data_IF_908775630905
#
_entry.id   IF_908775630905
#
_cell.length_a   1.000
_cell.length_b   1.000
_cell.length_c   1.000
_cell.angle_alpha   90.00
_cell.angle_beta   90.00
_cell.angle_gamma   90.00
#
_symmetry.space_group_name_H-M   'P 1'
#
loop_
_entity.id
_entity.type
_entity.pdbx_description
1 polymer ?
#
# COMPACT_ATOMS: atom_id res chain seq x y z
N UNK A 1 -48.27 -41.69 29.15
CA UNK A 1 -48.11 -41.75 27.80
C UNK A 1 -49.26 -41.60 26.82
N UNK A 2 -49.02 -40.67 26.13
CA UNK A 2 -48.17 -40.52 24.58
C UNK A 2 -48.20 -39.04 24.02
N UNK A 3 -46.78 -39.07 23.62
CA UNK A 3 -46.15 -38.19 22.53
C UNK A 3 -47.14 -38.06 20.98
N UNK A 4 -47.75 -37.18 20.92
CA UNK A 4 -47.17 -36.98 19.11
C UNK A 4 -47.13 -35.91 18.73
N UNK A 5 -45.90 -35.56 17.60
CA UNK A 5 -45.24 -34.25 17.03
C UNK A 5 -45.56 -33.66 16.00
N UNK A 6 -45.81 -32.14 16.15
CA UNK A 6 -46.18 -31.53 14.81
C UNK A 6 -45.23 -31.86 13.69
N UNK A 7 -46.04 -31.77 12.52
CA UNK A 7 -44.88 -32.27 11.36
C UNK A 7 -44.56 -30.43 10.77
N UNK A 8 -43.28 -30.25 9.34
CA UNK A 8 -42.58 -29.38 9.04
C UNK A 8 -43.21 -28.85 8.01
N UNK A 9 -43.38 -27.92 7.72
CA UNK A 9 -43.81 -27.09 6.17
C UNK A 9 -42.55 -26.58 5.46
N UNK A 10 -42.32 -27.55 4.18
CA UNK A 10 -41.40 -27.16 3.74
C UNK A 10 -42.05 -26.48 2.40
N UNK A 11 -41.92 -25.36 1.63
CA UNK A 11 -42.75 -24.86 0.47
C UNK A 11 -41.69 -24.16 -0.21
N UNK A 12 -40.89 -24.16 -1.17
CA UNK A 12 -40.13 -23.34 -1.77
C UNK A 12 -40.98 -22.86 -2.99
N UNK A 13 -40.67 -21.36 -2.72
CA UNK A 13 -41.62 -20.52 -4.13
C UNK A 13 -40.44 -20.52 -5.08
N UNK A 14 -40.63 -20.83 -6.66
CA UNK A 14 -39.82 -20.53 -7.28
C UNK A 14 -40.30 -18.76 -8.22
N UNK A 15 -39.62 -18.05 -8.42
CA UNK A 15 -39.86 -17.21 -9.50
C UNK A 15 -39.27 -17.20 -11.00
N UNK A 16 -40.27 -17.44 -12.09
CA UNK A 16 -40.16 -16.78 -13.60
C UNK A 16 -39.29 -16.02 -13.97
N UNK A 17 -39.09 -15.68 -15.03
CA UNK A 17 -38.21 -14.56 -15.87
C UNK A 17 -38.33 -14.38 -16.74
N UNK A 18 -38.59 -12.75 -16.95
CA UNK A 18 -39.05 -12.03 -17.67
C UNK A 18 -38.12 -10.56 -18.08
N UNK A 19 -38.30 -9.81 -18.75
CA UNK A 19 -36.82 -9.70 -19.46
C UNK A 19 -36.31 -8.23 -19.40
N UNK A 20 -34.85 -7.66 -19.54
CA UNK A 20 -34.45 -6.23 -20.21
C UNK A 20 -33.15 -6.39 -21.29
N UNK A 21 -33.37 -5.92 -22.22
CA UNK A 21 -32.28 -5.85 -23.51
C UNK A 21 -31.50 -4.56 -22.92
N UNK A 22 -30.06 -4.86 -22.91
CA UNK A 22 -29.23 -3.41 -23.59
C UNK A 22 -27.66 -4.12 -23.60
N UNK A 23 -27.57 -3.28 -25.00
CA UNK A 23 -26.44 -3.42 -25.53
C UNK A 23 -25.55 -2.86 -25.17
N UNK A 24 -23.98 -3.41 -25.21
CA UNK A 24 -22.68 -2.73 -24.98
C UNK A 24 -21.87 -3.51 -25.26
N UNK A 25 -21.03 -2.96 -26.44
CA UNK A 25 -19.98 -3.80 -26.98
C UNK A 25 -18.98 -3.43 -26.28
N UNK A 26 -17.85 -4.57 -26.01
CA UNK A 26 -16.43 -3.69 -25.37
C UNK A 26 -15.65 -4.69 -25.93
N UNK A 27 -14.42 -4.88 -26.49
CA UNK A 27 -13.28 -5.22 -27.20
C UNK A 27 -12.74 -6.69 -26.34
N UNK A 28 -12.85 -7.63 -26.99
CA UNK A 28 -11.81 -8.64 -26.02
C UNK A 28 -10.42 -8.65 -26.27
N UNK A 29 -9.80 -8.09 -24.90
CA UNK A 29 -8.28 -8.79 -25.04
C UNK A 29 -8.29 -9.40 -24.45
N UNK A 30 -7.62 -10.69 -24.57
CA UNK A 30 -7.59 -12.12 -24.10
C UNK A 30 -6.01 -11.96 -22.83
N UNK A 31 -6.79 -12.35 -21.51
CA UNK A 31 -6.19 -12.77 -20.45
C UNK A 31 -5.58 -14.09 -20.76
N UNK A 32 -4.22 -14.58 -20.55
CA UNK A 32 -3.98 -15.30 -20.58
C UNK A 32 -3.69 -16.12 -19.41
N UNK A 33 -3.80 -17.16 -18.85
CA UNK A 33 -4.21 -17.54 -17.54
C UNK A 33 -2.55 -18.59 -17.76
N UNK A 34 -2.03 -18.14 -17.59
CA UNK A 34 -0.54 -18.94 -16.67
C UNK A 34 -0.71 -19.55 -15.68
N UNK A 35 -0.53 -21.46 -15.74
CA UNK A 35 -0.35 -22.49 -14.62
C UNK A 35 0.94 -22.40 -14.94
N UNK A 36 1.58 -21.87 -13.44
CA UNK A 36 2.66 -22.36 -12.95
C UNK A 36 2.49 -23.58 -12.22
N UNK A 37 3.27 -24.84 -13.20
CA UNK A 37 3.54 -26.21 -13.07
C UNK A 37 4.94 -25.94 -13.13
N UNK A 38 5.34 -25.93 -11.53
CA UNK A 38 6.53 -26.21 -10.96
C UNK A 38 7.30 -27.60 -11.29
N UNK A 39 7.80 -27.86 -13.08
CA UNK A 39 8.58 -28.61 -13.49
C UNK A 39 9.85 -27.98 -13.29
N UNK A 40 10.69 -28.65 -12.15
CA UNK A 40 12.42 -28.57 -11.81
C UNK A 40 13.31 -28.80 -13.27
N UNK A 41 13.11 -27.17 -13.85
CA UNK A 41 13.56 -27.79 -15.15
C UNK A 41 15.57 -27.03 -14.97
N UNK A 42 16.38 -28.50 -15.22
CA UNK A 42 17.98 -27.65 -14.43
C UNK A 42 18.92 -27.35 -15.93
N UNK A 43 18.37 -25.74 -16.54
CA UNK A 43 18.94 -25.65 -17.50
C UNK A 43 20.53 -26.30 -17.91
N UNK A 44 20.45 -26.82 -19.32
CA UNK A 44 21.78 -27.13 -19.71
C UNK A 44 22.58 -26.26 -19.81
N UNK A 45 24.04 -26.24 -19.43
CA UNK A 45 24.72 -24.95 -19.95
C UNK A 45 24.89 -24.47 -21.15
N UNK A 46 24.61 -25.24 -22.40
CA UNK A 46 24.49 -25.18 -23.60
C UNK A 46 23.32 -24.19 -23.58
N UNK A 47 22.26 -24.67 -23.34
CA UNK A 47 21.26 -24.07 -23.27
C UNK A 47 21.19 -22.19 -22.95
N UNK A 48 21.46 -21.98 -21.89
CA UNK A 48 22.17 -21.26 -21.24
C UNK A 48 23.02 -19.94 -22.61
N UNK A 49 23.97 -20.83 -23.26
CA UNK A 49 24.89 -20.21 -23.99
C UNK A 49 24.36 -19.72 -24.72
N UNK A 50 22.94 -20.53 -25.68
CA UNK A 50 22.47 -20.36 -26.31
C UNK A 50 21.62 -18.93 -26.46
N UNK A 51 20.84 -19.32 -25.54
CA UNK A 51 20.19 -17.55 -24.81
C UNK A 51 21.02 -16.52 -25.10
N UNK A 52 22.32 -16.16 -24.06
CA UNK A 52 23.50 -15.35 -24.19
C UNK A 52 23.68 -14.69 -25.93
N UNK A 53 23.78 -15.74 -26.54
CA UNK A 53 24.38 -15.40 -27.88
C UNK A 53 22.77 -15.17 -28.55
N UNK A 54 21.58 -15.22 -28.38
CA UNK A 54 20.05 -14.54 -28.90
C UNK A 54 20.06 -13.10 -28.32
N UNK A 55 20.49 -12.90 -27.05
CA UNK A 55 20.46 -11.79 -26.45
C UNK A 55 21.94 -10.43 -26.68
N UNK A 56 22.70 -10.97 -27.48
CA UNK A 56 24.16 -10.41 -28.05
C UNK A 56 23.21 -9.90 -29.38
N UNK A 57 22.90 -11.01 -30.27
CA UNK A 57 22.19 -10.68 -31.84
C UNK A 57 21.47 -9.79 -31.67
N UNK A 58 20.19 -9.99 -30.98
CA UNK A 58 19.45 -8.48 -30.61
C UNK A 58 19.87 -7.55 -30.33
N UNK A 59 20.63 -7.38 -29.25
CA UNK A 59 21.67 -6.09 -29.37
C UNK A 59 22.34 -4.88 -30.45
N UNK A 60 23.11 -6.34 -31.12
CA UNK A 60 23.48 -6.03 -32.43
C UNK A 60 22.76 -5.58 -33.47
N UNK A 61 21.72 -6.22 -33.74
CA UNK A 61 20.65 -5.90 -34.58
C UNK A 61 19.92 -4.48 -34.14
N UNK A 62 19.76 -4.05 -32.67
CA UNK A 62 19.29 -2.79 -32.63
C UNK A 62 20.32 -2.16 -32.26
N UNK A 63 21.42 -2.01 -32.56
CA UNK A 63 22.55 -0.86 -32.48
C UNK A 63 23.08 -0.95 -34.13
N UNK A 64 22.71 -1.76 -34.89
CA UNK A 64 22.59 -1.86 -36.67
C UNK A 64 21.35 -0.65 -36.99
N UNK A 65 19.94 -1.10 -36.32
CA UNK A 65 19.26 -0.43 -36.79
C UNK A 65 19.20 1.30 -36.48
N UNK A 66 19.84 1.31 -35.14
CA UNK A 66 20.39 3.04 -34.75
C UNK A 66 21.21 3.33 -35.33
N UNK A 67 22.14 2.86 -36.11
CA UNK A 67 22.98 3.24 -37.04
C UNK A 67 22.60 3.65 -38.61
N UNK A 68 21.58 2.98 -38.73
CA UNK A 68 20.98 3.11 -40.12
C UNK A 68 20.28 4.59 -40.01
N UNK A 69 19.83 4.24 -38.56
CA UNK A 69 18.65 5.98 -38.58
C UNK A 69 19.44 6.89 -38.67
N UNK A 70 20.87 6.90 -38.15
CA UNK A 70 22.15 8.21 -37.74
C UNK A 70 22.62 8.22 -38.72
N UNK A 71 22.65 7.52 -40.32
CA UNK A 71 23.00 7.86 -41.65
C UNK A 71 21.89 8.51 -42.72
N UNK A 72 20.71 8.70 -41.91
CA UNK A 72 19.75 9.33 -43.32
C UNK A 72 19.29 10.49 -42.82
N UNK A 73 19.70 11.53 -41.77
CA UNK A 73 19.68 12.78 -41.32
C UNK A 73 20.55 13.62 -42.17
N UNK A 74 20.73 13.59 -43.44
CA UNK A 74 21.45 14.66 -44.40
C UNK A 74 21.43 14.56 -45.74
N UNK A 75 19.91 15.06 -45.83
CA UNK A 75 19.48 15.14 -47.37
C UNK A 75 18.26 16.01 -47.02
N UNK A 76 17.90 17.15 -46.79
CA UNK A 76 16.31 17.28 -47.14
C UNK A 76 16.46 18.90 -48.08
N UNK A 77 16.91 18.81 -49.11
CA UNK A 77 16.94 20.10 -50.06
C UNK A 77 15.56 20.90 -50.01
N UNK A 78 15.52 21.97 -50.13
CA UNK A 78 14.52 22.76 -49.85
C UNK A 78 14.27 23.34 -51.51
N UNK A 79 14.08 22.80 -52.61
CA UNK A 79 13.57 23.72 -53.72
C UNK A 79 12.98 25.08 -53.97
N UNK A 80 14.48 25.93 -53.54
CA UNK A 80 13.31 27.31 -53.87
C UNK A 80 13.35 27.40 -55.34
N UNK A 81 12.13 27.54 -56.08
CA UNK A 81 11.71 28.54 -56.93
C UNK A 81 12.24 29.97 -57.07
N UNK A 82 13.54 30.18 -57.93
CA UNK A 82 13.57 31.84 -58.02
C UNK A 82 13.11 31.89 -59.34
N UNK A 83 12.12 33.01 -59.62
CA UNK A 83 11.36 33.60 -59.96
C UNK A 83 12.31 34.42 -60.95
N UNK A 84 13.10 34.69 -62.52
CA UNK A 84 13.78 35.50 -62.84
C UNK A 84 13.26 36.09 -63.40
N UNK A 85 13.29 37.92 -62.42
CA UNK A 85 12.76 39.29 -62.82
C UNK A 85 12.31 39.79 -61.67
N UNK A 86 12.87 40.46 -60.91
CA UNK A 86 12.53 41.34 -60.46
C UNK A 86 14.10 42.28 -60.17
N UNK A 87 13.83 43.71 -60.89
CA UNK A 87 15.08 44.74 -60.51
C UNK A 87 15.40 44.59 -59.13
N UNK A 88 17.11 44.71 -58.82
CA UNK A 88 17.47 45.18 -57.48
C UNK A 88 16.89 46.79 -56.89
N UNK A 89 16.07 46.68 -56.09
CA UNK A 89 14.91 47.64 -55.33
C UNK A 89 16.63 47.74 -53.92
N UNK A 90 17.26 49.15 -53.62
CA UNK A 90 18.10 49.03 -52.54
C UNK A 90 16.62 48.92 -51.04
N UNK A 91 17.59 48.15 -50.09
CA UNK A 91 17.56 47.64 -49.54
C UNK A 91 17.06 48.76 -47.77
N UNK A 92 15.98 48.22 -47.68
CA UNK A 92 15.18 49.32 -46.78
C UNK A 92 16.27 49.81 -45.67
N UNK A 93 15.97 50.75 -45.24
CA UNK A 93 17.07 51.12 -43.42
C UNK A 93 16.22 50.63 -42.45
N UNK A 94 16.91 49.54 -41.77
CA UNK A 94 16.69 48.79 -40.51
C UNK A 94 15.81 49.81 -39.98
N UNK A 95 14.52 49.32 -39.49
CA UNK A 95 13.61 49.96 -38.57
C UNK A 95 13.89 49.41 -37.12
N UNK A 96 14.61 50.44 -35.74
CA UNK A 96 14.50 50.34 -34.76
C UNK A 96 13.64 49.94 -33.89
N UNK A 97 12.74 49.04 -33.58
CA UNK A 97 11.66 48.88 -32.95
C UNK A 97 11.71 49.97 -31.76
N UNK A 98 12.88 50.09 -31.04
CA UNK A 98 13.14 50.48 -29.12
C UNK A 98 12.89 48.66 -28.34
N UNK A 99 12.72 49.33 -27.35
CA UNK A 99 12.37 48.05 -26.65
C UNK A 99 10.52 47.42 -26.11
N UNK A 100 10.93 46.47 -26.90
CA UNK A 100 9.40 46.00 -27.29
C UNK A 100 9.25 45.26 -25.72
N UNK A 101 7.82 45.01 -25.29
CA UNK A 101 7.26 44.39 -24.31
C UNK A 101 7.80 43.38 -24.17
N UNK A 102 7.70 42.34 -23.08
CA UNK A 102 8.10 40.47 -23.43
C UNK A 102 6.90 40.04 -24.39
N UNK A 103 7.30 38.86 -24.78
CA UNK A 103 6.29 37.78 -25.68
C UNK A 103 5.38 37.43 -25.03
N UNK A 104 4.27 37.27 -24.98
CA UNK A 104 3.30 36.56 -24.21
C UNK A 104 3.20 34.95 -23.87
N UNK A 105 4.15 34.50 -25.58
CA UNK A 105 4.77 32.91 -25.24
C UNK A 105 6.29 33.08 -25.40
N UNK A 106 7.11 32.25 -24.40
CA UNK A 106 8.31 31.80 -24.80
C UNK A 106 8.28 30.32 -25.28
N UNK A 107 8.67 30.38 -26.07
CA UNK A 107 9.44 28.42 -26.16
C UNK A 107 10.59 28.14 -25.89
N UNK A 108 10.66 27.39 -25.13
CA UNK A 108 12.24 27.29 -24.67
C UNK A 108 12.82 26.09 -25.18
N UNK A 109 14.46 26.54 -25.73
CA UNK A 109 14.89 25.26 -27.02
C UNK A 109 14.79 24.61 -25.65
N UNK A 110 15.15 23.31 -27.29
CA UNK A 110 14.60 21.66 -27.22
C UNK A 110 15.54 21.11 -25.95
N UNK A 111 16.87 22.30 -26.15
CA UNK A 111 18.43 21.56 -25.56
C UNK A 111 18.29 21.65 -23.67
N UNK A 112 17.50 22.31 -23.01
CA UNK A 112 17.09 22.41 -21.58
C UNK A 112 16.30 21.27 -21.01
N UNK A 113 15.49 20.38 -21.78
CA UNK A 113 14.83 19.42 -21.25
C UNK A 113 15.41 18.18 -20.98
N UNK A 114 16.21 18.48 -20.16
CA UNK A 114 16.80 16.86 -19.26
C UNK A 114 15.98 17.05 -17.49
N UNK A 115 14.26 17.01 -18.37
CA UNK A 115 13.59 16.04 -16.92
C UNK A 115 12.05 15.88 -17.99
N UNK A 116 12.04 14.53 -17.84
CA UNK A 116 10.82 13.54 -18.34
C UNK A 116 9.71 13.84 -17.35
N UNK A 117 9.39 14.81 -17.67
CA UNK A 117 8.42 15.48 -17.45
C UNK A 117 7.19 15.98 -18.25
N UNK A 118 6.29 15.70 -18.51
CA UNK A 118 5.11 16.38 -19.46
C UNK A 118 4.53 17.50 -18.95
N UNK A 119 5.54 18.72 -19.27
CA UNK A 119 5.37 19.87 -19.26
C UNK A 119 5.12 20.65 -20.75
N UNK A 120 4.21 21.49 -21.12
CA UNK A 120 4.47 22.26 -22.25
C UNK A 120 5.28 23.02 -22.32
N UNK A 121 6.18 22.81 -23.51
CA UNK A 121 7.05 23.49 -23.70
C UNK A 121 6.91 25.32 -23.86
N UNK A 122 5.54 25.55 -23.93
CA UNK A 122 5.43 27.28 -23.74
C UNK A 122 4.97 27.76 -22.03
N UNK A 123 5.75 28.50 -21.97
CA UNK A 123 5.49 29.33 -20.73
C UNK A 123 4.70 30.36 -21.35
N UNK A 124 3.69 30.79 -20.39
CA UNK A 124 2.87 31.69 -20.55
C UNK A 124 2.95 32.81 -19.83
N UNK A 125 3.35 33.70 -20.34
CA UNK A 125 3.53 35.49 -19.71
C UNK A 125 2.17 35.48 -19.59
N UNK A 126 1.31 35.87 -18.51
CA UNK A 126 0.22 36.81 -18.06
C UNK A 126 0.77 38.20 -17.92
N UNK A 127 0.58 39.18 -18.53
CA UNK A 127 0.46 40.61 -18.32
C UNK A 127 -0.04 40.93 -17.08
N UNK A 128 -1.13 41.02 -16.27
CA UNK A 128 -1.98 40.82 -15.44
C UNK A 128 -1.48 39.73 -14.14
N UNK A 129 -1.16 38.63 -14.43
CA UNK A 129 -0.12 37.99 -13.50
C UNK A 129 1.05 39.04 -12.66
N UNK A 130 2.03 39.82 -13.59
CA UNK A 130 3.07 40.48 -13.45
C UNK A 130 2.78 41.68 -12.97
N UNK A 131 1.49 42.34 -13.22
CA UNK A 131 0.80 43.56 -12.12
C UNK A 131 0.33 43.20 -11.19
N UNK A 132 -0.13 42.19 -10.70
CA UNK A 132 -0.68 41.57 -9.64
C UNK A 132 0.37 41.44 -8.56
N UNK A 133 1.51 40.51 -9.10
CA UNK A 133 2.82 40.09 -8.13
C UNK A 133 3.49 41.61 -7.97
N UNK A 134 3.37 42.45 -8.82
CA UNK A 134 4.84 44.14 -8.39
C UNK A 134 3.38 44.78 -7.60
N UNK A 135 2.00 44.80 -7.81
CA UNK A 135 1.12 45.72 -6.83
C UNK A 135 1.23 44.56 -5.56
N UNK A 136 1.34 43.09 -5.53
CA UNK A 136 1.58 42.60 -4.65
C UNK A 136 2.75 42.67 -3.74
N UNK A 137 4.06 42.94 -4.26
CA UNK A 137 5.23 43.28 -3.54
C UNK A 137 5.51 44.58 -2.97
N UNK A 138 4.61 45.68 -3.94
CA UNK A 138 3.94 46.62 -2.89
C UNK A 138 3.16 47.05 -1.53
N UNK A 139 2.72 45.78 -1.46
CA UNK A 139 2.10 45.63 -0.48
C UNK A 139 2.65 44.80 1.01
N UNK A 140 3.42 45.68 1.73
CA UNK A 140 4.17 45.32 3.23
C UNK A 140 3.21 44.50 3.70
N UNK A 141 2.97 43.46 3.85
CA UNK A 141 2.37 42.35 4.23
C UNK A 141 3.24 41.68 5.41
N UNK A 142 3.25 42.07 7.11
CA UNK A 142 4.23 42.25 7.63
C UNK A 142 4.80 40.19 7.97
N UNK A 143 6.08 39.89 7.51
CA UNK A 143 6.64 38.82 7.47
C UNK A 143 5.65 37.57 7.76
N UNK A 144 4.95 36.41 7.80
CA UNK A 144 4.19 35.86 8.54
C UNK A 144 4.99 35.26 9.83
N UNK A 145 4.71 35.01 10.77
CA UNK A 145 5.37 34.90 12.08
C UNK A 145 6.14 33.41 11.99
N UNK A 146 7.78 33.89 12.17
CA UNK A 146 8.47 32.64 12.18
C UNK A 146 8.18 31.82 12.85
N UNK A 147 7.72 30.40 12.63
CA UNK A 147 7.51 29.36 12.72
C UNK A 147 7.73 29.39 14.54
N UNK A 148 8.05 28.96 15.62
CA UNK A 148 8.72 28.60 16.56
C UNK A 148 9.27 27.39 16.40
N UNK A 149 10.75 27.87 16.77
CA UNK A 149 11.81 26.81 16.69
C UNK A 149 11.62 25.48 17.72
N UNK A 150 11.15 24.58 17.33
CA UNK A 150 11.24 23.30 18.55
C UNK A 150 12.43 23.32 19.03
N UNK A 151 12.15 23.74 20.67
CA UNK A 151 13.68 23.95 20.93
C UNK A 151 13.03 22.56 22.00
N UNK A 152 14.26 21.85 22.42
CA UNK A 152 14.52 20.61 23.42
C UNK A 152 14.08 20.67 24.78
N UNK A 153 13.40 20.25 25.71
CA UNK A 153 13.08 20.06 27.22
C UNK A 153 14.45 20.75 27.81
N UNK A 154 15.50 20.69 27.00
CA UNK A 154 16.84 21.81 27.68
C UNK A 154 16.98 22.89 27.21
N UNK A 155 16.74 23.41 26.23
CA UNK A 155 16.59 25.02 25.90
C UNK A 155 17.39 25.22 24.44
N UNK A 156 17.65 23.64 23.95
CA UNK A 156 18.46 24.22 22.69
C UNK A 156 17.85 23.57 22.22
N UNK A 157 18.40 24.49 20.97
CA UNK A 157 17.86 23.89 18.95
C UNK A 157 18.25 22.49 19.21
N UNK A 158 17.08 22.12 18.68
CA UNK A 158 17.32 20.93 18.16
C UNK A 158 17.76 20.53 17.05
N UNK A 159 18.95 19.41 17.02
CA UNK A 159 20.09 19.38 15.40
C UNK A 159 18.61 18.99 14.58
N UNK A 160 19.13 18.92 13.03
CA UNK A 160 17.76 18.04 11.84
C UNK A 160 17.48 16.70 11.87
N UNK A 161 19.08 16.42 12.80
CA UNK A 161 18.71 14.48 13.15
C UNK A 161 18.13 14.44 14.28
N UNK A 162 17.80 15.02 14.82
CA UNK A 162 17.09 14.59 16.37
C UNK A 162 15.81 15.34 16.04
N UNK A 163 15.51 16.02 15.51
CA UNK A 163 14.46 16.70 14.98
C UNK A 163 13.57 15.64 14.09
N UNK A 164 13.96 14.89 13.37
CA UNK A 164 13.74 13.69 12.40
C UNK A 164 13.43 12.58 13.04
N UNK A 165 14.39 12.35 14.21
CA UNK A 165 14.05 11.00 14.98
C UNK A 165 12.88 11.38 15.84
N UNK A 166 13.01 12.46 16.50
CA UNK A 166 11.46 12.70 16.98
C UNK A 166 10.44 12.41 16.27
N UNK A 167 10.30 13.08 15.42
CA UNK A 167 8.78 13.23 14.22
C UNK A 167 8.82 11.99 13.86
N UNK A 168 9.97 10.63 13.72
CA UNK A 168 9.57 9.48 13.77
C UNK A 168 9.38 8.47 14.46
N UNK A 169 9.12 8.89 15.99
CA UNK A 169 9.04 8.23 17.36
C UNK A 169 7.21 8.08 17.24
N UNK A 170 6.67 9.12 16.56
CA UNK A 170 5.50 9.89 16.65
C UNK A 170 4.80 9.75 15.08
N UNK A 171 3.53 8.89 15.28
CA UNK A 171 2.52 9.16 13.87
C UNK A 171 2.65 10.06 13.16
N UNK A 172 3.13 11.70 14.03
CA UNK A 172 2.65 13.08 13.50
C UNK A 172 1.19 13.80 13.12
N UNK A 173 1.19 15.25 13.64
CA UNK A 173 0.28 15.48 13.60
C UNK A 173 -1.10 15.18 13.48
N UNK A 174 -1.26 14.75 11.97
CA UNK A 174 -1.86 13.96 10.99
C UNK A 174 -2.86 13.17 11.94
N UNK A 175 -2.39 12.62 12.99
CA UNK A 175 -2.76 11.26 13.84
C UNK A 175 -2.56 11.82 15.59
N UNK A 176 -3.03 13.16 15.89
CA UNK A 176 -2.57 13.36 17.39
C UNK A 176 -0.90 13.00 17.76
N UNK A 177 -0.43 13.00 17.11
CA UNK A 177 0.69 12.57 17.66
C UNK A 177 0.91 11.33 18.61
N UNK A 178 0.39 10.38 17.91
CA UNK A 178 0.26 9.14 18.38
C UNK A 178 1.82 8.44 18.77
N UNK A 179 2.00 8.24 20.42
CA UNK A 179 3.52 7.74 20.23
C UNK A 179 3.63 6.31 19.69
N UNK A 180 5.08 5.88 19.28
CA UNK A 180 5.51 4.05 18.70
C UNK A 180 5.64 3.76 20.29
N UNK A 181 4.93 3.00 20.80
CA UNK A 181 5.05 1.99 21.75
C UNK A 181 6.93 1.58 22.04
N UNK A 182 7.15 1.57 23.37
CA UNK A 182 8.59 1.56 23.98
C UNK A 182 9.40 0.05 23.48
N UNK A 183 10.19 -0.07 23.57
CA UNK A 183 10.96 -1.20 23.04
C UNK A 183 11.10 -2.14 24.54
N UNK A 184 10.97 -1.95 25.22
CA UNK A 184 10.81 -2.51 26.72
C UNK A 184 9.26 -3.04 26.83
N UNK A 185 8.42 -2.70 26.26
CA UNK A 185 7.01 -2.76 26.72
C UNK A 185 6.51 -4.46 25.73
N UNK A 186 7.10 -4.20 24.46
CA UNK A 186 6.71 -5.03 23.83
C UNK A 186 6.65 -6.44 23.52
N UNK A 187 7.56 -7.18 24.60
CA UNK A 187 6.91 -8.80 24.94
C UNK A 187 5.11 -8.47 25.23
N UNK A 188 5.09 -7.84 26.34
CA UNK A 188 3.51 -8.22 26.33
C UNK A 188 2.19 -7.68 25.68
N UNK A 189 3.31 -6.52 24.70
CA UNK A 189 2.01 -6.13 23.84
C UNK A 189 1.92 -7.00 22.79
N UNK A 190 3.23 -7.51 22.31
CA UNK A 190 2.97 -9.20 21.79
C UNK A 190 2.41 -9.56 21.37
N UNK A 191 2.06 -10.24 22.64
CA UNK A 191 1.06 -11.27 23.27
C UNK A 191 -0.41 -10.83 23.03
N UNK A 192 -0.55 -9.70 23.52
CA UNK A 192 -1.90 -8.89 22.97
C UNK A 192 -2.30 -8.63 22.17
N UNK A 193 -1.46 -8.53 21.28
CA UNK A 193 -1.56 -8.16 19.69
C UNK A 193 -1.81 -9.27 19.40
N UNK A 194 -1.14 -10.40 19.43
CA UNK A 194 -1.32 -11.78 18.59
C UNK A 194 -2.74 -12.36 18.79
N UNK A 195 -3.19 -12.18 19.73
CA UNK A 195 -4.25 -12.38 20.45
C UNK A 195 -5.27 -11.71 19.76
N UNK A 196 -5.39 -10.40 19.32
CA UNK A 196 -6.45 -10.00 18.40
C UNK A 196 -6.64 -10.82 17.14
N UNK A 197 -5.31 -10.98 16.39
CA UNK A 197 -4.85 -11.35 15.42
C UNK A 197 -5.81 -12.48 15.36
N UNK A 198 -5.83 -13.42 16.66
CA UNK A 198 -6.47 -15.08 16.00
C UNK A 198 -7.74 -14.72 16.82
N UNK A 199 -8.59 -13.80 16.91
CA UNK A 199 -10.03 -13.17 17.33
C UNK A 199 -10.79 -14.24 16.81
N UNK A 200 -10.84 -14.30 15.50
CA UNK A 200 -11.48 -15.35 14.59
C UNK A 200 -11.15 -17.06 15.14
N UNK A 201 -10.75 -17.28 16.11
CA UNK A 201 -9.82 -18.15 16.45
C UNK A 201 -9.99 -19.00 17.78
N UNK A 202 -10.40 -17.62 19.00
CA UNK A 202 -10.77 -17.54 20.10
C UNK A 202 -12.11 -18.01 20.58
N UNK A 203 -12.87 -17.50 19.79
CA UNK A 203 -14.77 -17.50 19.85
C UNK A 203 -15.24 -18.57 18.63
N UNK A 204 -15.87 -19.95 18.68
CA UNK A 204 -16.06 -20.33 17.68
C UNK A 204 -17.38 -19.76 17.69
N UNK A 205 -18.21 -18.85 17.73
CA UNK A 205 -19.48 -18.17 17.71
C UNK A 205 -19.31 -17.15 16.66
N UNK A 206 -18.08 -16.39 16.83
CA UNK A 206 -17.86 -15.20 16.61
C UNK A 206 -16.77 -15.00 15.12
N UNK A 207 -17.79 -14.47 14.17
CA UNK A 207 -17.00 -14.39 12.73
C UNK A 207 -16.33 -13.04 12.44
N UNK A 208 -15.27 -12.66 12.79
CA UNK A 208 -15.20 -11.21 12.30
C UNK A 208 -14.91 -11.02 11.16
N UNK A 209 -14.24 -9.88 10.12
CA UNK A 209 -13.59 -9.86 8.60
C UNK A 209 -12.47 -9.79 9.04
N UNK A 210 -11.87 -10.28 7.89
CA UNK A 210 -10.39 -10.52 7.79
C UNK A 210 -10.12 -9.54 7.45
N UNK A 211 -8.67 -8.82 8.54
CA UNK A 211 -7.71 -7.73 7.72
C UNK A 211 -6.56 -8.14 6.86
N UNK A 212 -6.58 -7.21 5.94
CA UNK A 212 -5.74 -7.58 4.35
C UNK A 212 -4.35 -7.82 5.76
N UNK A 213 -3.98 -6.98 6.93
CA UNK A 213 -2.63 -7.88 7.33
C UNK A 213 -2.73 -8.70 7.95
N UNK A 214 -3.83 -9.66 8.45
CA UNK A 214 -3.38 -11.04 9.25
C UNK A 214 -2.79 -11.63 8.50
N UNK A 215 -2.25 -12.20 7.06
CA UNK A 215 -1.87 -13.11 6.57
C UNK A 215 0.06 -12.63 6.75
N UNK A 216 0.01 -11.34 7.03
CA UNK A 216 1.80 -10.77 7.24
C UNK A 216 2.22 -10.89 8.44
N UNK A 217 1.64 -11.68 9.40
CA UNK A 217 2.27 -11.87 10.75
C UNK A 217 2.42 -10.69 11.15
N UNK A 218 3.56 -10.78 12.40
CA UNK A 218 4.13 -9.33 12.93
C UNK A 218 3.91 -8.27 12.14
N UNK A 219 4.22 -8.48 11.13
CA UNK A 219 4.61 -7.35 10.13
C UNK A 219 3.42 -6.97 9.13
N UNK A 220 2.60 -6.97 9.82
CA UNK A 220 1.06 -6.65 9.40
C UNK A 220 0.63 -5.62 9.92
N UNK A 221 1.00 -5.32 10.87
CA UNK A 221 0.78 -4.39 12.26
C UNK A 221 1.01 -3.69 11.89
N UNK A 222 0.30 -1.96 12.29
CA UNK A 222 0.92 -0.62 12.29
C UNK A 222 1.99 -0.78 13.56
N UNK A 223 3.33 0.24 12.70
CA UNK A 223 4.43 0.86 13.54
C UNK A 223 4.08 1.53 14.55
N UNK A 224 2.90 2.36 14.83
CA UNK A 224 1.94 3.24 15.58
C UNK A 224 0.89 2.48 16.41
N UNK A 225 0.75 2.38 17.14
CA UNK A 225 -0.27 1.91 18.19
C UNK A 225 -0.42 1.80 19.68
N UNK A 226 -1.37 2.39 20.45
CA UNK A 226 -1.61 2.44 21.51
C UNK A 226 -2.52 1.82 22.43
N UNK A 227 -2.74 1.09 23.50
CA UNK A 227 -3.64 0.26 24.31
C UNK A 227 -4.18 1.20 25.37
N UNK A 228 -5.57 1.04 24.83
CA UNK A 228 -6.17 1.93 25.74
C UNK A 228 -7.26 1.33 26.82
N UNK A 229 -7.80 1.35 27.69
CA UNK A 229 -8.84 1.19 28.93
C UNK A 229 -10.41 1.81 28.67
N UNK A 230 -11.37 0.91 28.40
CA UNK A 230 -12.71 1.65 28.83
C UNK A 230 -13.17 2.24 29.70
N UNK A 231 -12.94 3.80 29.61
CA UNK A 231 -13.46 4.53 30.74
C UNK A 231 -15.29 4.66 30.79
N UNK A 232 -15.94 3.91 31.14
CA UNK A 232 -17.37 3.96 31.60
C UNK A 232 -17.79 5.39 31.97
N UNK A 233 -19.43 5.48 31.24
CA UNK A 233 -19.40 6.70 31.46
C UNK A 233 -21.03 6.17 31.94
N UNK A 234 -21.34 6.77 32.67
CA UNK A 234 -22.46 6.92 33.39
C UNK A 234 -23.68 7.12 32.71
N UNK A 235 -24.18 6.03 31.92
CA UNK A 235 -25.50 5.93 31.35
C UNK A 235 -26.92 5.68 32.13
N UNK A 236 -28.42 5.60 31.62
CA UNK A 236 -29.21 4.99 32.53
C UNK A 236 -29.18 3.76 31.67
N UNK A 237 -28.33 3.24 31.10
CA UNK A 237 -28.60 1.66 30.56
C UNK A 237 -26.90 1.17 31.10
N UNK A 238 -26.58 1.36 32.14
CA UNK A 238 -25.70 1.01 32.76
C UNK A 238 -25.24 -0.31 33.61
N UNK A 239 -25.95 -1.25 32.38
CA UNK A 239 -26.15 -3.13 32.61
C UNK A 239 -24.93 -3.54 31.44
N UNK A 240 -24.04 -2.32 31.20
CA UNK A 240 -22.82 -2.50 30.10
C UNK A 240 -21.79 -2.12 31.31
N UNK A 241 -21.44 -2.01 31.84
CA UNK A 241 -20.38 -2.25 33.62
C UNK A 241 -20.45 -3.50 33.51
N UNK A 242 -19.24 -4.41 33.02
CA UNK A 242 -18.93 -5.23 34.22
C UNK A 242 -18.96 -4.94 35.61
N UNK A 243 -19.95 -5.44 36.18
CA UNK A 243 -20.22 -5.03 37.19
C UNK A 243 -18.73 -5.22 38.57
N UNK A 244 -18.42 -4.03 38.69
CA UNK A 244 -17.39 -3.67 39.99
C UNK A 244 -17.55 -4.49 40.63
N UNK A 245 -16.72 -5.52 40.96
CA UNK A 245 -15.86 -6.81 41.56
C UNK A 245 -14.11 -6.65 41.63
N UNK A 246 -14.23 -5.71 42.40
CA UNK A 246 -13.08 -5.23 42.85
C UNK A 246 -12.39 -6.27 44.07
N UNK A 247 -13.40 -7.34 44.39
CA UNK A 247 -13.18 -7.96 45.30
C UNK A 247 -13.54 -9.76 45.06
N UNK A 248 -13.94 -10.07 43.82
CA UNK A 248 -14.14 -11.38 43.42
C UNK A 248 -13.76 -11.83 42.17
N UNK A 249 -12.89 -12.52 41.65
CA UNK A 249 -12.11 -12.98 40.63
C UNK A 249 -12.38 -12.78 39.30
N UNK A 250 -13.38 -12.41 38.88
CA UNK A 250 -13.91 -11.72 37.35
C UNK A 250 -13.69 -10.20 37.00
N UNK A 251 -13.02 -9.99 37.60
CA UNK A 251 -12.78 -7.89 37.41
C UNK A 251 -11.98 -7.79 36.56
N UNK A 252 -12.07 -6.52 35.72
CA UNK A 252 -11.16 -5.58 34.72
C UNK A 252 -9.40 -6.28 34.99
N UNK A 253 -8.95 -7.15 34.25
CA UNK A 253 -7.55 -7.13 34.31
C UNK A 253 -6.48 -6.21 33.51
N UNK A 254 -5.35 -6.64 33.85
CA UNK A 254 -4.26 -5.32 33.86
C UNK A 254 -4.50 -5.45 31.49
N UNK A 255 -4.05 -6.74 31.37
CA UNK A 255 -4.19 -7.38 30.04
C UNK A 255 -5.63 -8.22 29.35
N UNK A 256 -5.50 -7.97 27.77
CA UNK A 256 -6.49 -7.98 27.48
C UNK A 256 -6.45 -10.00 27.49
N UNK A 257 -5.62 -10.53 27.63
CA UNK A 257 -5.03 -12.03 27.40
C UNK A 257 -5.09 -12.70 28.58
N UNK A 258 -5.23 -11.48 29.72
CA UNK A 258 -5.21 -12.28 31.32
C UNK A 258 -6.56 -12.25 31.71
N UNK A 259 -7.29 -11.13 30.83
CA UNK A 259 -9.49 -11.32 30.88
C UNK A 259 -9.89 -13.08 30.22
N UNK A 260 -9.03 -13.03 28.67
CA UNK A 260 -8.77 -14.13 27.98
C UNK A 260 -8.84 -15.67 29.03
N UNK A 261 -7.80 -15.45 29.56
CA UNK A 261 -7.60 -16.66 30.37
C UNK A 261 -8.02 -17.35 31.63
N UNK A 262 -8.94 -16.03 32.05
CA UNK A 262 -9.75 -16.03 33.35
C UNK A 262 -11.19 -16.39 33.01
N UNK A 263 -11.67 -16.26 31.29
CA UNK A 263 -12.53 -16.51 30.83
C UNK A 263 -12.92 -18.50 30.69
N UNK A 264 -13.58 -18.88 31.62
CA UNK A 264 -13.80 -20.29 31.77
C UNK A 264 -14.24 -21.37 30.61
N UNK A 265 -15.19 -20.37 29.64
CA UNK A 265 -15.83 -21.02 28.12
C UNK A 265 -14.30 -21.08 27.73
N UNK A 266 -13.99 -19.62 27.32
CA UNK A 266 -12.64 -20.05 26.09
C UNK A 266 -11.67 -20.85 26.66
N UNK A 267 -11.09 -20.71 27.84
CA UNK A 267 -10.35 -22.08 28.56
C UNK A 267 -10.87 -23.55 28.54
N UNK A 268 -12.15 -23.36 28.20
CA UNK A 268 -13.18 -25.45 27.85
C UNK A 268 -12.78 -25.53 26.47
N UNK A 269 -13.10 -24.43 26.06
CA UNK A 269 -13.14 -24.76 23.77
C UNK A 269 -11.21 -24.51 23.73
N UNK A 270 -10.95 -24.03 24.14
CA UNK A 270 -9.33 -24.07 24.08
C UNK A 270 -9.12 -25.37 24.17
N UNK A 271 -8.95 -25.83 25.48
CA UNK A 271 -8.25 -27.67 25.80
C UNK A 271 -9.20 -28.64 25.40
N UNK A 272 -10.42 -28.50 25.01
CA UNK A 272 -11.06 -29.15 23.76
C UNK A 272 -10.55 -29.43 23.01
N UNK A 273 -10.29 -27.95 21.65
CA UNK A 273 -9.63 -28.62 20.56
C UNK A 273 -8.43 -28.22 20.59
N UNK A 274 -7.83 -27.96 21.74
CA UNK A 274 -5.94 -28.10 21.84
C UNK A 274 -5.99 -30.06 21.61
N UNK A 275 -6.83 -31.11 22.67
CA UNK A 275 -6.64 -32.40 22.11
C UNK A 275 -7.17 -32.35 21.44
N UNK A 276 -8.29 -32.32 20.56
CA UNK A 276 -8.29 -32.65 19.90
C UNK A 276 -7.25 -32.47 18.12
N UNK A 277 -7.11 -31.68 18.12
CA UNK A 277 -5.18 -30.73 17.69
C UNK A 277 -4.07 -32.28 17.81
N UNK A 278 -3.78 -32.38 19.11
CA UNK A 278 -2.66 -32.74 19.65
C UNK A 278 -3.24 -34.47 18.73
N UNK A 279 -4.47 -34.70 19.47
CA UNK A 279 -4.68 -36.77 18.63
C UNK A 279 -3.85 -36.93 17.05
N UNK A 280 -5.05 -35.65 16.60
CA UNK A 280 -4.76 -35.72 15.30
C UNK A 280 -3.51 -35.64 14.58
N UNK A 281 -2.50 -34.96 15.49
CA UNK A 281 -1.10 -34.89 15.33
C UNK A 281 -0.48 -35.79 15.60
N UNK A 282 -0.56 -36.67 16.30
CA UNK A 282 0.00 -37.89 17.04
C UNK A 282 -0.17 -38.63 16.51
N UNK A 283 -1.62 -38.73 15.91
CA UNK A 283 -2.05 -40.08 15.18
C UNK A 283 -1.24 -40.05 13.70
N UNK A 284 -0.60 -38.76 13.31
CA UNK A 284 0.12 -38.80 12.05
C UNK A 284 1.24 -38.50 12.20
N UNK A 285 1.51 -38.86 13.54
CA UNK A 285 3.49 -38.31 13.99
C UNK A 285 4.33 -39.16 14.22
N UNK A 286 5.31 -39.01 14.05
CA UNK A 286 6.45 -40.11 13.96
C UNK A 286 6.78 -41.09 15.37
N UNK A 287 5.32 -40.66 16.71
CA UNK A 287 5.10 -41.70 17.48
C UNK A 287 4.65 -42.85 16.82
N UNK A 288 3.20 -42.72 15.89
CA UNK A 288 2.37 -43.40 15.30
C UNK A 288 3.31 -44.37 14.33
N UNK A 289 4.07 -44.03 13.80
CA UNK A 289 5.12 -44.52 12.78
C UNK A 289 5.93 -45.59 13.72
N UNK A 290 6.71 -45.05 14.54
CA UNK A 290 7.34 -45.91 15.45
C UNK A 290 6.79 -47.35 16.25
N UNK A 291 5.65 -46.92 16.35
CA UNK A 291 4.58 -47.53 17.10
C UNK A 291 4.19 -48.86 15.80
N UNK A 292 4.18 -48.43 14.97
CA UNK A 292 3.42 -49.20 14.14
C UNK A 292 5.02 -49.97 13.52
N UNK A 293 6.14 -49.62 13.74
CA UNK A 293 7.39 -50.08 13.29
C UNK A 293 7.71 -51.38 14.58
N UNK A 294 7.29 -50.95 15.63
CA UNK A 294 7.82 -51.80 17.12
C UNK A 294 6.96 -53.53 16.82
N UNK A 295 5.53 -52.74 16.24
CA UNK A 295 4.58 -54.05 16.23
C UNK A 295 4.87 -54.52 15.38
N UNK A 296 5.71 -54.41 14.07
CA UNK A 296 6.36 -55.32 12.80
C UNK A 296 7.63 -56.18 13.48
N UNK A 297 8.38 -56.09 14.68
CA UNK A 297 9.28 -56.01 15.36
C UNK A 297 8.90 -57.37 16.29
N UNK A 298 8.34 -58.24 16.13
CA UNK A 298 8.26 -59.68 16.19
C UNK A 298 9.28 -59.96 16.88
N UNK A 299 9.39 -60.88 18.12
CA UNK A 299 10.58 -61.23 18.51
C UNK A 299 11.25 -62.97 18.03
N UNK A 300 12.45 -62.92 17.58
CA UNK A 300 12.64 -64.17 17.39
C UNK A 300 12.90 -64.90 18.87
#
# INVERSE_FOLDING_TARGET
MALTTRDKGKGRALPEPEPEDYSGSSSSSGSSSDSDSDSDFDPSPEYLESLLEKARQNVQSAKQAKQAEQANDHEGEEDVIVLEGEEELPSLPPLDPGVLPPSYFSVSPASTLKSKAKSNPLKLNDPDVSVTQKAAEGLAVPAPPLRPEEVGKDGKVLTKKEKKALRTQTAGSKWFDLPAPPPSSLPSLYTQIESLRLRNRLDPKRFYRKDEGESKGIKGLPKYFAIGTIVDTPGPFANNGAERTEGGGGGRKRTLVDELVDDAEAKSYAKKKFRELQGVREGRGRGATLARRGRGRGKW
#
